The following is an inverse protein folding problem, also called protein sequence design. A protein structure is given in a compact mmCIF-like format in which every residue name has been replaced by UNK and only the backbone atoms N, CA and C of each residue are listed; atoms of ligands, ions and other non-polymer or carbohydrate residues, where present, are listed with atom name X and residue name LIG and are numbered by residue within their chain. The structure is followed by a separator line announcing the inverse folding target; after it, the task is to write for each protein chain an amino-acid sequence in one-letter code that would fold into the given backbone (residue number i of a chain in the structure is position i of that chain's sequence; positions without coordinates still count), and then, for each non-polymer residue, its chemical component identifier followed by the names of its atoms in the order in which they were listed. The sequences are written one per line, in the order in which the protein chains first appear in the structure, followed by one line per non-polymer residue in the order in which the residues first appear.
data_IF_649021333394
#
_entry.id   IF_649021333394
#
_cell.length_a   1.000
_cell.length_b   1.000
_cell.length_c   1.000
_cell.angle_alpha   90.00
_cell.angle_beta   90.00
_cell.angle_gamma   90.00
#
_symmetry.space_group_name_H-M   'P 1'
#
loop_
_entity.id
_entity.type
_entity.pdbx_description
1 polymer ?
#
# COMPACT_ATOMS: atom_id res chain seq x y z
N UNK A 1 70.24 -27.33 19.31
CA UNK A 1 68.72 -27.54 19.94
C UNK A 1 67.68 -25.66 19.85
N UNK A 2 68.75 -24.73 20.12
CA UNK A 2 68.33 -23.30 19.44
C UNK A 2 68.07 -23.58 18.05
N UNK A 3 68.01 -23.96 17.05
CA UNK A 3 67.48 -24.25 15.35
C UNK A 3 66.33 -24.51 15.07
N UNK A 4 66.29 -26.11 15.72
CA UNK A 4 64.98 -26.90 15.93
C UNK A 4 63.80 -26.14 16.33
N UNK A 5 63.90 -25.57 17.61
CA UNK A 5 63.18 -24.98 18.45
C UNK A 5 62.25 -23.59 17.45
N UNK A 6 63.25 -22.86 16.95
CA UNK A 6 62.79 -22.06 16.08
C UNK A 6 62.14 -22.51 14.56
N UNK A 7 62.41 -23.32 13.90
CA UNK A 7 62.27 -24.51 13.21
C UNK A 7 60.22 -24.28 13.16
N UNK A 8 60.36 -24.85 15.12
CA UNK A 8 59.19 -25.66 14.95
C UNK A 8 57.98 -24.48 15.52
N UNK A 9 58.55 -23.74 16.39
CA UNK A 9 57.69 -22.12 15.99
C UNK A 9 56.57 -21.39 14.75
N UNK A 10 58.24 -21.32 14.24
CA UNK A 10 57.84 -20.92 12.74
C UNK A 10 56.77 -22.18 11.92
N UNK A 11 56.66 -23.11 12.00
CA UNK A 11 55.87 -23.93 11.37
C UNK A 11 54.69 -24.27 12.38
N UNK A 12 54.42 -24.17 13.39
CA UNK A 12 53.51 -23.42 14.52
C UNK A 12 52.92 -22.45 14.28
N UNK A 13 53.17 -21.34 14.13
CA UNK A 13 52.61 -20.05 13.42
C UNK A 13 52.22 -20.04 12.04
N UNK A 14 52.50 -20.68 10.82
CA UNK A 14 51.96 -20.79 9.68
C UNK A 14 50.93 -21.73 9.50
N UNK A 15 50.54 -22.86 10.75
CA UNK A 15 50.15 -23.73 10.77
C UNK A 15 48.80 -22.85 11.56
N UNK A 16 48.99 -22.29 12.47
CA UNK A 16 47.82 -21.45 13.24
C UNK A 16 47.70 -20.64 12.59
N UNK A 17 48.41 -19.85 11.55
CA UNK A 17 48.00 -18.65 9.92
C UNK A 17 47.10 -19.67 9.44
N UNK A 18 47.30 -20.73 8.75
CA UNK A 18 46.39 -21.30 7.56
C UNK A 18 45.30 -22.10 8.61
N UNK A 19 45.19 -22.19 9.69
CA UNK A 19 43.39 -22.80 10.29
C UNK A 19 42.93 -21.33 10.48
N UNK A 20 43.53 -19.88 10.95
CA UNK A 20 42.64 -19.19 11.26
C UNK A 20 42.06 -18.48 9.78
N UNK A 21 43.47 -18.49 8.81
CA UNK A 21 42.84 -17.82 7.65
C UNK A 21 41.60 -18.61 6.52
N UNK A 22 41.59 -20.59 6.86
CA UNK A 22 40.30 -21.06 6.50
C UNK A 22 39.68 -20.90 7.19
N UNK A 23 39.23 -20.85 8.40
CA UNK A 23 38.50 -20.08 9.48
C UNK A 23 37.66 -19.49 8.95
N UNK A 24 38.55 -18.12 8.58
CA UNK A 24 37.90 -16.95 8.70
C UNK A 24 37.12 -16.66 6.76
N UNK A 25 38.05 -17.29 5.99
CA UNK A 25 37.67 -17.59 4.41
C UNK A 25 36.30 -18.66 4.42
N UNK A 26 36.25 -19.37 4.92
CA UNK A 26 34.92 -20.07 5.40
C UNK A 26 33.46 -19.41 6.18
N UNK A 27 33.67 -18.81 7.32
CA UNK A 27 32.46 -18.09 8.10
C UNK A 27 32.47 -16.81 6.65
N UNK A 28 33.28 -15.88 6.01
CA UNK A 28 32.98 -15.21 5.10
C UNK A 28 32.21 -15.92 3.99
N UNK A 29 32.68 -16.94 3.05
CA UNK A 29 32.19 -17.18 2.23
C UNK A 29 31.30 -18.02 2.54
N UNK A 30 30.61 -18.96 3.33
CA UNK A 30 29.62 -19.39 3.28
C UNK A 30 28.65 -19.37 4.42
N UNK A 31 28.73 -17.99 5.23
CA UNK A 31 28.16 -17.72 6.13
C UNK A 31 26.83 -17.12 5.42
N UNK A 32 25.35 -17.06 5.84
CA UNK A 32 24.21 -16.40 5.02
C UNK A 32 23.93 -14.84 5.92
N UNK A 33 24.74 -13.72 5.16
CA UNK A 33 24.94 -12.58 5.94
C UNK A 33 24.99 -11.52 4.85
N UNK A 34 24.62 -10.41 5.43
CA UNK A 34 24.62 -9.15 4.52
C UNK A 34 24.94 -7.97 4.88
N UNK A 35 25.14 -7.04 4.24
CA UNK A 35 25.50 -5.54 4.85
C UNK A 35 23.91 -4.57 4.07
N UNK A 36 23.23 -5.09 3.08
CA UNK A 36 22.59 -4.16 2.54
C UNK A 36 21.37 -4.77 2.21
N UNK A 37 20.88 -4.57 3.63
CA UNK A 37 19.64 -4.86 4.34
C UNK A 37 19.25 -2.95 4.44
N UNK A 38 17.69 -2.84 4.33
CA UNK A 38 17.03 -1.85 4.25
C UNK A 38 15.68 -2.35 5.51
N UNK A 39 15.30 -1.38 6.07
CA UNK A 39 14.05 -1.17 7.08
C UNK A 39 13.11 -0.88 6.10
N UNK A 40 11.73 -1.32 6.41
CA UNK A 40 10.64 -1.15 5.48
C UNK A 40 9.71 -1.15 6.18
N UNK A 41 8.39 -0.35 5.59
CA UNK A 41 7.12 -0.47 6.18
C UNK A 41 6.08 -0.29 5.22
N UNK A 42 4.61 -0.72 5.53
CA UNK A 42 3.76 -0.36 4.74
C UNK A 42 3.37 1.06 5.20
N UNK A 43 3.38 1.48 3.87
CA UNK A 43 3.03 2.67 3.64
C UNK A 43 1.57 2.80 2.70
N UNK A 44 0.77 4.19 3.53
CA UNK A 44 -0.39 4.01 3.04
C UNK A 44 -0.39 5.74 2.17
N UNK A 45 -0.86 5.93 0.86
CA UNK A 45 -1.10 7.22 0.93
C UNK A 45 -2.74 7.54 0.85
N UNK A 46 -2.48 8.62 1.23
CA UNK A 46 -4.02 9.76 1.65
C UNK A 46 -4.87 10.75 0.28
N UNK A 47 -5.20 10.08 -0.38
CA UNK A 47 -6.02 11.41 -1.46
C UNK A 47 -7.93 10.73 -1.16
N UNK A 48 -8.29 12.76 -1.27
CA UNK A 48 -9.52 12.81 -0.98
C UNK A 48 -10.26 12.24 -2.15
N UNK A 49 -11.33 11.80 -1.91
CA UNK A 49 -12.55 11.41 -2.68
C UNK A 49 -13.20 12.62 -3.57
N UNK A 50 -12.84 13.57 -2.89
CA UNK A 50 -14.24 15.00 -3.68
C UNK A 50 -12.60 16.35 -3.30
N UNK A 51 -12.88 16.91 -5.05
CA UNK A 51 -12.01 18.03 -4.63
C UNK A 51 -12.51 19.33 -4.34
N UNK A 52 -11.81 20.54 -3.65
CA UNK A 52 -12.05 21.33 -2.74
C UNK A 52 -11.10 21.99 -2.18
N UNK A 53 -11.28 23.27 -1.02
CA UNK A 53 -10.63 23.61 -0.77
C UNK A 53 -10.55 23.10 1.05
N UNK A 54 -9.37 23.24 1.21
CA UNK A 54 -9.32 22.56 2.82
C UNK A 54 -9.89 23.67 3.58
N UNK A 55 -11.05 23.36 4.52
CA UNK A 55 -11.17 24.31 5.57
C UNK A 55 -10.82 24.06 7.06
N UNK A 56 -10.52 22.76 7.29
CA UNK A 56 -9.61 22.89 9.11
C UNK A 56 -8.49 21.56 8.16
N UNK A 57 -7.35 21.90 9.25
CA UNK A 57 -6.40 20.60 9.27
C UNK A 57 -5.96 20.47 10.28
N UNK A 58 -6.39 18.80 10.95
CA UNK A 58 -6.38 18.51 12.29
C UNK A 58 -5.34 17.74 12.77
N UNK A 59 -3.99 17.79 11.75
CA UNK A 59 -3.02 16.84 12.02
C UNK A 59 -1.52 17.98 11.78
N UNK A 60 -0.38 17.30 11.96
CA UNK A 60 1.18 17.96 11.56
C UNK A 60 1.89 16.48 11.34
N UNK A 61 2.74 16.42 10.58
CA UNK A 61 4.17 16.32 9.85
C UNK A 61 4.06 15.03 11.37
N UNK A 62 4.89 13.52 11.51
CA UNK A 62 5.51 13.12 12.34
C UNK A 62 4.07 13.11 13.17
N UNK A 63 3.11 13.15 12.98
CA UNK A 63 2.10 12.84 14.17
C UNK A 63 1.39 11.48 14.25
N UNK A 64 1.46 10.54 15.53
CA UNK A 64 0.41 9.15 15.64
C UNK A 64 -0.81 10.01 15.19
N UNK A 65 -1.55 8.95 15.01
CA UNK A 65 -2.79 8.91 14.16
C UNK A 65 -3.66 7.22 14.44
N UNK A 66 -4.95 7.63 15.01
CA UNK A 66 -5.59 6.04 14.89
C UNK A 66 -6.85 5.75 13.76
N UNK A 67 -6.99 4.63 13.13
CA UNK A 67 -7.88 4.36 12.30
C UNK A 67 -9.09 5.07 12.94
N UNK A 68 -9.69 5.75 11.79
CA UNK A 68 -11.30 6.65 11.58
C UNK A 68 -10.72 7.70 12.25
N UNK A 69 -9.65 8.11 12.64
CA UNK A 69 -9.58 9.53 12.89
C UNK A 69 -9.58 10.52 11.80
N UNK A 70 -10.18 12.10 12.23
CA UNK A 70 -10.41 13.11 10.81
C UNK A 70 -8.97 13.42 11.13
N UNK A 71 -8.55 13.71 9.67
CA UNK A 71 -6.98 13.48 9.22
C UNK A 71 -7.24 16.04 9.11
N UNK A 72 -8.10 15.50 7.87
CA UNK A 72 -8.66 17.04 7.22
C UNK A 72 -10.40 17.51 6.55
N UNK A 73 -10.94 18.40 6.74
CA UNK A 73 -11.95 18.84 5.70
C UNK A 73 -11.58 19.78 4.50
N UNK A 74 -12.77 18.75 3.95
CA UNK A 74 -12.34 19.70 2.66
C UNK A 74 -14.15 20.70 2.28
N UNK A 75 -14.19 21.88 2.17
CA UNK A 75 -15.24 22.62 2.04
C UNK A 75 -16.55 22.13 1.40
N UNK A 76 -17.88 21.65 2.58
CA UNK A 76 -18.61 20.84 2.23
C UNK A 76 -20.04 21.79 1.86
N UNK A 77 -19.64 23.05 1.48
CA UNK A 77 -20.92 23.93 1.07
C UNK A 77 -21.53 23.19 -0.42
N UNK A 78 -20.52 23.44 -1.47
CA UNK A 78 -21.26 23.16 -2.47
C UNK A 78 -22.02 21.17 -2.52
N UNK A 79 -21.44 20.54 -1.98
CA UNK A 79 -21.63 19.39 -1.81
C UNK A 79 -22.94 19.21 -1.02
N UNK A 80 -22.99 19.97 -0.27
CA UNK A 80 -24.48 20.20 0.72
C UNK A 80 -25.44 20.67 -0.28
N UNK A 81 -25.41 22.13 -1.09
CA UNK A 81 -25.85 22.51 -2.15
C UNK A 81 -26.70 21.19 -3.17
N UNK A 82 -25.62 20.18 -3.26
CA UNK A 82 -26.08 19.32 -4.61
C UNK A 82 -26.49 18.13 -3.94
N UNK A 83 -26.62 18.12 -2.48
CA UNK A 83 -27.59 16.97 -2.01
C UNK A 83 -28.69 17.59 -1.76
N UNK A 84 -29.28 18.78 -1.34
CA UNK A 84 -30.33 19.56 -1.05
C UNK A 84 -31.25 19.36 -2.26
N UNK A 85 -30.50 19.90 -3.68
CA UNK A 85 -30.83 19.38 -5.08
C UNK A 85 -31.53 18.25 -5.74
N UNK A 86 -30.24 17.24 -5.23
CA UNK A 86 -31.01 15.60 -5.32
C UNK A 86 -32.23 15.28 -4.65
N UNK A 87 -32.18 15.57 -3.30
CA UNK A 87 -33.40 15.53 -2.39
C UNK A 87 -34.51 16.10 -3.32
N UNK A 88 -34.45 17.71 -3.42
CA UNK A 88 -35.48 17.74 -4.27
C UNK A 88 -36.02 17.10 -5.62
N UNK A 89 -35.12 16.80 -6.08
CA UNK A 89 -35.30 15.68 -7.82
C UNK A 89 -35.58 14.65 -6.91
N UNK A 90 -35.60 13.68 -6.15
CA UNK A 90 -36.20 12.66 -5.58
C UNK A 90 -37.75 12.38 -5.16
N UNK A 91 -37.56 13.79 -4.18
CA UNK A 91 -38.87 14.58 -3.94
C UNK A 91 -40.28 14.21 -5.44
N UNK A 92 -39.77 15.25 -6.33
CA UNK A 92 -40.55 15.56 -7.70
C UNK A 92 -41.06 14.09 -8.36
N UNK A 93 -39.62 13.48 -8.29
CA UNK A 93 -39.97 12.10 -9.27
C UNK A 93 -41.01 11.04 -8.39
N UNK A 94 -41.11 11.06 -7.29
CA UNK A 94 -41.63 10.93 -6.10
C UNK A 94 -43.25 10.72 -6.77
N UNK A 95 -43.19 12.34 -6.70
CA UNK A 95 -44.98 12.60 -7.22
C UNK A 95 -45.05 12.45 -8.57
N UNK A 96 -44.27 12.59 -9.46
CA UNK A 96 -44.56 12.03 -11.10
C UNK A 96 -45.09 10.32 -11.09
N UNK A 97 -44.48 9.92 -9.99
CA UNK A 97 -44.66 8.23 -10.34
C UNK A 97 -46.01 8.18 -9.29
N UNK A 98 -46.44 8.38 -8.86
CA UNK A 98 -47.80 8.42 -7.16
C UNK A 98 -48.46 8.84 -8.87
N UNK A 99 -48.47 10.54 -9.37
CA UNK A 99 -49.58 10.48 -10.58
C UNK A 99 -49.42 9.48 -11.57
N UNK A 100 -48.28 9.24 -12.14
CA UNK A 100 -48.52 7.95 -13.09
C UNK A 100 -48.97 6.49 -12.58
N UNK A 101 -49.02 6.30 -11.29
CA UNK A 101 -50.08 4.97 -10.74
C UNK A 101 -51.25 5.58 -10.82
N UNK A 102 -51.54 6.30 -10.34
CA UNK A 102 -53.07 7.13 -10.03
C UNK A 102 -53.96 7.00 -11.53
N UNK A 103 -52.88 7.45 -12.53
CA UNK A 103 -53.56 7.43 -14.06
C UNK A 103 -53.78 6.35 -14.65
N UNK A 104 -52.95 5.40 -13.74
CA UNK A 104 -53.15 3.95 -14.39
C UNK A 104 -53.86 3.14 -14.09
N UNK A 105 -53.99 3.11 -12.69
CA UNK A 105 -55.51 1.96 -11.96
C UNK A 105 -56.70 3.15 -12.15
N UNK A 106 -56.79 4.18 -12.52
CA UNK A 106 -58.21 4.72 -12.95
C UNK A 106 -58.09 4.75 -14.52
N UNK A 107 -56.96 4.07 -15.20
CA UNK A 107 -57.94 4.02 -16.60
C UNK A 107 -57.70 2.10 -16.70
N UNK A 108 -56.91 1.57 -15.42
CA UNK A 108 -57.31 0.26 -15.16
C UNK A 108 -59.13 -0.30 -15.34
N UNK A 109 -59.50 0.63 -14.28
CA UNK A 109 -61.05 0.99 -13.97
C UNK A 109 -61.71 0.83 -15.23
N UNK A 110 -61.64 2.22 -16.14
CA UNK A 110 -62.39 2.35 -16.91
C UNK A 110 -62.38 1.34 -18.60
N UNK A 111 -61.08 0.15 -18.44
CA UNK A 111 -61.86 -0.50 -19.74
C UNK A 111 -62.29 -1.46 -19.25
N UNK A 112 -62.10 -1.93 -17.97
CA UNK A 112 -63.63 -2.82 -16.93
C UNK A 112 -65.36 -2.24 -17.76
N UNK A 113 -65.44 -1.00 -17.93
CA UNK A 113 -66.68 -0.77 -18.72
C UNK A 113 -66.82 0.12 -19.65
N UNK A 114 -65.57 -0.69 -20.69
CA UNK A 114 -65.50 -0.62 -22.27
C UNK A 114 -65.10 0.95 -22.62
N UNK A 115 -64.68 2.04 -21.51
CA UNK A 115 -65.08 3.34 -21.88
C UNK A 115 -63.53 3.77 -22.43
N UNK A 116 -62.60 3.15 -22.89
CA UNK A 116 -61.29 3.64 -22.65
C UNK A 116 -60.88 2.29 -23.79
N UNK A 117 -59.54 2.33 -24.88
CA UNK A 117 -58.81 1.33 -25.41
C UNK A 117 -58.31 0.33 -24.47
N UNK A 118 -57.57 -0.54 -25.31
CA UNK A 118 -56.53 -1.65 -24.41
C UNK A 118 -55.32 -0.92 -24.35
N UNK A 119 -55.11 -0.27 -25.58
CA UNK A 119 -53.69 0.54 -25.90
C UNK A 119 -53.67 1.39 -24.98
N UNK A 120 -54.46 2.05 -24.97
CA UNK A 120 -54.40 3.60 -23.86
C UNK A 120 -54.34 3.06 -22.36
N UNK A 121 -54.64 1.80 -21.95
CA UNK A 121 -54.21 1.14 -21.06
C UNK A 121 -52.90 0.69 -20.65
N UNK A 122 -52.68 0.27 -22.18
CA UNK A 122 -50.90 -0.47 -22.14
C UNK A 122 -50.07 1.00 -21.75
N UNK A 123 -50.65 1.98 -22.48
CA UNK A 123 -49.39 3.43 -22.51
C UNK A 123 -49.21 3.40 -21.14
N UNK A 124 -50.33 3.69 -20.60
CA UNK A 124 -50.50 3.81 -18.96
C UNK A 124 -49.36 2.94 -18.16
N UNK A 125 -49.59 1.87 -18.61
CA UNK A 125 -48.58 1.06 -17.95
C UNK A 125 -47.00 1.50 -17.98
N UNK A 126 -46.45 1.44 -18.98
CA UNK A 126 -45.74 2.16 -19.76
C UNK A 126 -45.27 3.20 -19.14
N UNK A 127 -46.03 4.55 -19.08
CA UNK A 127 -45.41 5.60 -18.75
C UNK A 127 -45.17 5.18 -16.88
N UNK A 128 -46.20 4.17 -16.24
CA UNK A 128 -45.78 4.07 -15.09
C UNK A 128 -44.62 3.20 -15.12
N UNK A 129 -43.87 2.59 -15.74
CA UNK A 129 -42.81 2.02 -15.62
C UNK A 129 -41.53 3.01 -16.07
N UNK A 130 -41.67 3.61 -17.00
CA UNK A 130 -40.88 5.23 -17.26
C UNK A 130 -40.74 5.68 -15.90
N UNK A 131 -41.63 6.33 -15.20
CA UNK A 131 -41.46 7.26 -13.76
C UNK A 131 -41.29 6.33 -13.00
N UNK A 132 -41.33 4.89 -12.78
CA UNK A 132 -40.28 4.29 -11.32
C UNK A 132 -39.26 4.47 -11.85
N UNK A 133 -38.75 4.19 -13.28
CA UNK A 133 -37.31 4.16 -13.69
C UNK A 133 -36.49 5.62 -13.29
N UNK A 134 -37.28 6.57 -13.50
CA UNK A 134 -36.79 8.22 -13.31
C UNK A 134 -36.96 8.36 -11.71
N UNK A 135 -37.94 7.22 -11.13
CA UNK A 135 -37.76 7.71 -9.60
C UNK A 135 -36.12 7.04 -9.14
N UNK A 136 -36.44 5.74 -9.54
CA UNK A 136 -34.90 4.71 -8.67
C UNK A 136 -33.76 5.79 -9.45
N UNK A 137 -33.52 6.21 -10.19
CA UNK A 137 -32.44 7.20 -11.05
C UNK A 137 -32.19 8.09 -9.77
N UNK A 138 -33.19 8.94 -10.03
CA UNK A 138 -33.18 9.81 -8.92
C UNK A 138 -32.72 9.14 -7.15
N UNK A 139 -33.26 8.59 -6.73
CA UNK A 139 -32.44 7.76 -5.62
C UNK A 139 -31.21 7.68 -5.96
N UNK A 140 -30.63 7.08 -6.70
CA UNK A 140 -28.99 6.74 -7.06
C UNK A 140 -28.37 7.89 -6.87
N UNK A 141 -29.07 8.68 -7.30
CA UNK A 141 -28.30 9.92 -7.43
C UNK A 141 -27.96 10.80 -6.25
N UNK A 142 -29.18 11.21 -5.22
CA UNK A 142 -29.37 11.11 -4.05
C UNK A 142 -28.47 10.51 -3.19
N UNK A 143 -27.63 8.96 -3.66
CA UNK A 143 -26.72 8.48 -2.37
C UNK A 143 -25.68 8.89 -3.10
N UNK A 144 -25.23 9.16 -4.07
CA UNK A 144 -24.20 9.53 -4.65
C UNK A 144 -23.66 10.87 -3.97
N UNK A 145 -24.71 11.79 -4.27
CA UNK A 145 -24.49 13.53 -3.33
C UNK A 145 -24.23 13.02 -1.81
N UNK A 146 -25.19 12.13 -1.18
CA UNK A 146 -24.82 11.48 0.10
C UNK A 146 -23.03 11.21 0.57
N UNK A 147 -22.65 10.07 -0.38
CA UNK A 147 -21.59 9.78 -0.18
C UNK A 147 -20.39 10.99 -0.60
N UNK A 148 -20.89 11.95 -1.14
CA UNK A 148 -19.72 12.74 -2.08
C UNK A 148 -19.77 14.03 -0.77
N UNK A 149 -20.82 14.21 0.13
CA UNK A 149 -20.84 15.05 1.21
C UNK A 149 -19.85 14.19 2.58
N UNK A 150 -20.05 12.91 2.72
CA UNK A 150 -19.77 12.29 3.58
C UNK A 150 -17.68 12.43 2.77
N UNK A 151 -17.49 11.85 2.33
CA UNK A 151 -16.42 12.23 1.73
C UNK A 151 -15.54 13.63 1.76
N UNK A 152 -16.27 14.85 1.89
CA UNK A 152 -15.36 16.21 2.30
C UNK A 152 -14.81 15.79 3.90
N UNK A 153 -15.17 15.05 4.22
CA UNK A 153 -14.51 14.74 5.98
C UNK A 153 -13.50 13.45 5.31
N UNK A 154 -12.26 13.83 5.66
CA UNK A 154 -11.32 12.29 4.91
C UNK A 154 -10.54 11.79 6.94
N UNK A 155 -10.91 10.92 6.67
CA UNK A 155 -10.55 10.12 8.13
C UNK A 155 -9.15 9.09 7.73
N UNK A 156 -8.54 8.84 8.61
CA UNK A 156 -7.54 7.79 8.75
C UNK A 156 -7.65 6.30 8.75
N UNK A 157 -7.11 5.64 7.25
CA UNK A 157 -7.55 4.41 7.00
C UNK A 157 -7.29 3.32 7.60
N UNK A 158 -6.41 3.88 8.44
CA UNK A 158 -5.31 2.87 9.55
C UNK A 158 -4.47 3.41 10.81
N UNK A 159 -4.18 2.82 11.90
CA UNK A 159 -3.33 3.53 12.80
C UNK A 159 -2.03 3.54 11.98
N UNK A 160 -0.94 4.72 12.72
CA UNK A 160 0.31 5.06 12.36
C UNK A 160 1.13 6.46 12.72
N UNK A 161 2.18 6.59 11.95
CA UNK A 161 2.62 7.81 11.88
C UNK A 161 2.46 8.45 10.72
N UNK A 162 1.83 10.24 10.44
CA UNK A 162 1.84 10.70 9.34
C UNK A 162 3.15 11.28 8.89
N UNK A 163 3.57 10.72 7.94
CA UNK A 163 4.37 11.37 6.71
C UNK A 163 4.20 11.92 5.37
N UNK A 164 5.08 13.05 5.43
CA UNK A 164 4.74 14.02 3.89
C UNK A 164 4.27 14.14 3.62
N UNK A 165 3.12 15.86 5.23
CA UNK A 165 2.01 16.27 4.72
C UNK A 165 2.16 17.47 4.31
N UNK A 166 1.84 17.59 2.53
CA UNK A 166 2.25 18.87 2.05
C UNK A 166 0.77 19.24 2.25
N UNK A 167 0.21 19.43 2.76
CA UNK A 167 -1.40 19.93 2.95
C UNK A 167 -1.51 20.86 4.26
N UNK A 168 -1.85 21.98 3.77
CA UNK A 168 -2.24 23.04 4.58
C UNK A 168 -3.60 23.78 4.24
N UNK A 169 -4.34 24.24 5.62
CA UNK A 169 -5.23 25.07 5.35
C UNK A 169 -5.72 25.94 4.52
N UNK A 170 -6.86 26.12 3.69
CA UNK A 170 -6.89 27.20 2.47
C UNK A 170 -6.03 26.40 1.12
N UNK A 171 -5.17 25.51 0.86
CA UNK A 171 -4.63 24.72 -0.33
C UNK A 171 -6.38 23.99 -0.56
N UNK A 172 -6.19 24.07 -1.96
CA UNK A 172 -7.16 23.45 -3.29
C UNK A 172 -6.35 21.91 -3.08
N UNK A 173 -7.24 20.57 -3.00
CA UNK A 173 -6.85 19.93 -3.55
C UNK A 173 -7.98 18.67 -4.12
N UNK A 174 -7.17 18.04 -5.18
CA UNK A 174 -8.51 17.26 -5.63
C UNK A 174 -8.39 16.08 -6.11
N UNK A 175 -9.68 15.47 -6.54
CA UNK A 175 -9.42 13.79 -6.10
C UNK A 175 -9.12 12.72 -6.63
N UNK A 176 -8.16 11.83 -5.86
CA UNK A 176 -7.66 11.11 -5.97
C UNK A 176 -5.70 11.50 -5.70
N UNK A 177 -5.81 12.70 -5.79
CA UNK A 177 -4.45 13.49 -5.46
C UNK A 177 -3.78 12.68 -4.50
N UNK A 178 -2.59 12.31 -3.88
CA UNK A 178 -2.12 11.79 -2.61
C UNK A 178 -1.90 13.39 -1.84
N UNK A 179 -2.12 13.50 -0.74
CA UNK A 179 -1.28 14.64 0.35
C UNK A 179 -0.81 14.39 1.16
N UNK A 180 -0.53 13.55 1.90
CA UNK A 180 0.23 12.46 2.93
C UNK A 180 0.51 11.14 2.82
N UNK A 181 1.01 10.34 3.56
CA UNK A 181 1.18 8.97 3.43
C UNK A 181 1.22 9.12 5.32
N UNK A 182 0.33 7.47 5.25
CA UNK A 182 0.87 7.03 6.72
C UNK A 182 1.45 5.86 7.20
N UNK A 183 2.75 5.61 7.44
CA UNK A 183 3.41 4.54 8.01
C UNK A 183 2.50 3.70 8.59
N UNK A 184 1.96 2.36 8.28
CA UNK A 184 0.85 1.52 9.52
C UNK A 184 1.98 1.78 10.72
N UNK A 185 1.65 1.57 11.95
CA UNK A 185 1.62 0.81 12.74
C UNK A 185 1.84 -0.08 13.34
N UNK A 186 3.05 -1.24 13.69
CA UNK A 186 3.82 -2.06 13.37
C UNK A 186 3.80 -3.17 12.10
N UNK A 187 4.03 -2.34 11.55
CA UNK A 187 4.29 -3.12 10.27
C UNK A 187 5.55 -2.91 9.31
N UNK A 188 6.18 -2.60 10.60
CA UNK A 188 8.26 -2.63 9.92
C UNK A 188 8.82 -4.27 9.67
N UNK A 189 9.47 -4.32 8.75
CA UNK A 189 10.00 -5.55 8.33
C UNK A 189 11.11 -5.12 7.85
N UNK A 190 12.05 -5.86 7.53
CA UNK A 190 13.38 -5.33 7.18
C UNK A 190 13.38 -6.53 5.72
N UNK A 191 14.07 -5.72 4.61
CA UNK A 191 14.34 -6.47 3.41
C UNK A 191 15.52 -6.12 3.26
N UNK A 192 16.42 -7.99 2.84
CA UNK A 192 18.19 -7.81 3.22
C UNK A 192 18.15 -8.46 1.56
N UNK A 193 19.49 -7.73 1.02
CA UNK A 193 19.26 -8.36 0.02
C UNK A 193 20.96 -9.36 -0.44
N UNK A 194 20.58 -10.66 -0.47
CA UNK A 194 21.44 -11.45 -0.50
C UNK A 194 22.49 -11.61 -1.80
N UNK A 195 23.15 -12.39 -1.87
CA UNK A 195 24.12 -12.61 -3.46
C UNK A 195 23.59 -13.49 -3.40
N UNK A 196 22.74 -14.12 -5.03
CA UNK A 196 22.46 -15.19 -5.36
C UNK A 196 23.48 -16.81 -4.87
N UNK A 197 24.62 -16.36 -5.33
CA UNK A 197 25.34 -18.09 -4.09
C UNK A 197 25.29 -18.03 -2.90
N UNK A 198 24.59 -17.24 -1.71
CA UNK A 198 24.37 -17.37 -0.25
C UNK A 198 22.55 -18.10 -0.74
N UNK A 199 21.88 -17.80 -1.80
CA UNK A 199 20.58 -18.53 -1.63
C UNK A 199 20.22 -20.01 -1.06
N UNK A 200 20.89 -20.97 -1.35
CA UNK A 200 21.09 -21.84 -0.96
C UNK A 200 20.94 -22.43 0.57
N UNK A 201 21.67 -21.41 1.42
CA UNK A 201 21.72 -21.50 2.48
C UNK A 201 20.66 -20.61 3.07
N UNK A 202 19.63 -20.02 2.64
CA UNK A 202 18.64 -19.22 3.48
C UNK A 202 17.27 -20.19 3.01
N UNK A 203 16.74 -20.40 3.95
CA UNK A 203 15.38 -21.21 4.24
C UNK A 203 14.18 -20.08 4.93
N UNK A 204 13.22 -20.47 4.46
CA UNK A 204 12.02 -19.77 5.50
C UNK A 204 12.10 -20.23 6.86
N UNK A 205 11.61 -19.25 7.46
CA UNK A 205 11.33 -20.07 8.95
C UNK A 205 12.63 -19.57 9.93
N UNK A 206 14.05 -19.25 8.90
CA UNK A 206 15.07 -19.00 9.68
C UNK A 206 15.40 -18.09 10.44
N UNK A 207 15.86 -18.02 11.85
CA UNK A 207 16.12 -16.82 12.35
C UNK A 207 17.20 -15.93 11.81
N UNK A 208 17.15 -14.77 12.10
CA UNK A 208 17.79 -13.62 11.63
C UNK A 208 17.85 -12.36 13.05
N UNK A 209 19.22 -11.98 12.78
CA UNK A 209 19.86 -10.79 13.57
C UNK A 209 20.51 -9.85 13.03
N UNK A 210 19.41 -8.66 13.05
CA UNK A 210 19.18 -7.65 12.71
C UNK A 210 20.10 -6.41 13.21
N UNK A 211 20.85 -5.70 12.66
CA UNK A 211 21.87 -4.51 13.13
C UNK A 211 21.72 -3.75 12.67
N UNK A 212 21.31 -2.35 13.26
CA UNK A 212 21.01 -1.53 12.51
C UNK A 212 22.76 -0.74 12.41
N UNK A 213 22.51 0.26 11.23
CA UNK A 213 24.32 0.87 10.97
C UNK A 213 24.43 1.85 11.68
N UNK A 214 23.43 2.68 12.95
CA UNK A 214 23.49 3.78 13.90
C UNK A 214 24.10 3.29 15.56
N UNK A 215 24.33 1.47 15.44
CA UNK A 215 24.37 1.33 16.13
C UNK A 215 23.38 0.62 17.36
N UNK A 216 23.72 -0.02 18.26
CA UNK A 216 22.19 -0.07 19.20
C UNK A 216 22.03 -1.45 19.35
N UNK A 217 21.06 -2.20 19.90
CA UNK A 217 20.80 -3.57 20.47
C UNK A 217 20.38 -4.19 19.07
N UNK A 218 20.69 -5.56 18.50
CA UNK A 218 19.99 -6.17 17.54
C UNK A 218 18.84 -6.95 17.61
N UNK A 219 18.15 -6.21 16.19
CA UNK A 219 16.44 -6.79 16.25
C UNK A 219 16.87 -8.60 16.28
N UNK A 220 16.23 -8.86 16.51
CA UNK A 220 15.63 -10.36 16.40
C UNK A 220 14.12 -10.64 14.85
N UNK A 221 14.27 -11.51 14.41
CA UNK A 221 13.59 -11.70 13.15
C UNK A 221 13.69 -13.17 13.10
N UNK A 222 12.74 -13.01 11.43
CA UNK A 222 12.46 -14.58 10.75
C UNK A 222 12.47 -14.91 9.44
N UNK A 223 12.86 -15.33 8.52
CA UNK A 223 12.80 -15.15 7.05
C UNK A 223 10.96 -15.38 6.77
N UNK A 224 10.81 -14.50 6.10
CA UNK A 224 9.40 -15.09 5.77
C UNK A 224 9.13 -14.87 4.61
N UNK A 225 10.01 -14.60 3.73
CA UNK A 225 9.69 -14.35 2.17
C UNK A 225 11.52 -14.45 1.40
N UNK A 226 11.64 -15.15 0.01
CA UNK A 226 12.60 -15.11 -0.77
C UNK A 226 12.45 -14.52 -2.09
N UNK A 227 12.43 -13.48 -2.52
CA UNK A 227 12.69 -13.05 -4.03
C UNK A 227 12.20 -14.19 -4.89
N UNK A 228 11.49 -14.14 -5.56
CA UNK A 228 11.50 -15.42 -6.92
C UNK A 228 11.88 -14.73 -8.23
N UNK A 229 11.63 -13.17 -8.11
CA UNK A 229 11.84 -12.95 -9.53
C UNK A 229 12.62 -11.32 -8.92
N UNK A 230 13.42 -10.60 -10.27
CA UNK A 230 14.34 -10.08 -10.08
C UNK A 230 13.82 -8.76 -11.79
N UNK A 231 13.79 -7.99 -11.66
CA UNK A 231 14.02 -7.25 -13.34
C UNK A 231 15.13 -7.20 -13.59
N UNK A 232 15.04 -8.10 -14.75
CA UNK A 232 16.43 -8.50 -15.78
C UNK A 232 16.67 -6.78 -16.50
N UNK A 233 17.49 -6.39 -16.06
CA UNK A 233 18.23 -4.72 -17.07
C UNK A 233 18.38 -5.30 -17.94
N UNK A 234 18.81 -6.19 -18.35
CA UNK A 234 19.63 -6.46 -19.39
C UNK A 234 18.59 -6.80 -21.07
N UNK A 235 17.40 -6.50 -20.57
CA UNK A 235 16.20 -6.69 -21.76
C UNK A 235 15.38 -5.43 -21.07
N UNK A 236 15.41 -4.87 -22.16
CA UNK A 236 14.27 -3.54 -22.58
C UNK A 236 13.32 -3.93 -23.66
N UNK A 237 11.90 -4.13 -23.14
CA UNK A 237 11.21 -4.04 -24.78
C UNK A 237 11.17 -2.47 -25.22
N UNK A 238 11.56 -3.01 -26.63
CA UNK A 238 11.18 -1.63 -27.81
C UNK A 238 9.33 -1.62 -27.79
N UNK A 239 9.20 -0.56 -28.67
CA UNK A 239 7.48 -0.31 -28.32
C UNK A 239 7.17 -1.62 -29.71
N UNK A 240 8.00 -2.12 -30.08
CA UNK A 240 7.35 -3.75 -31.12
C UNK A 240 7.33 -4.74 -30.24
N UNK A 241 7.57 -4.64 -28.73
CA UNK A 241 7.68 -5.67 -27.34
C UNK A 241 8.68 -6.91 -28.22
N UNK A 242 10.02 -6.43 -29.06
CA UNK A 242 10.81 -7.66 -29.00
C UNK A 242 11.76 -6.99 -28.04
N UNK A 243 12.74 -7.91 -27.48
CA UNK A 243 13.40 -7.74 -26.20
C UNK A 243 14.79 -7.36 -27.13
N UNK A 244 15.55 -5.95 -26.61
CA UNK A 244 16.82 -5.23 -26.72
C UNK A 244 17.53 -6.17 -25.85
N UNK A 245 18.42 -7.25 -26.53
CA UNK A 245 19.68 -7.30 -25.19
C UNK A 245 20.62 -6.49 -25.55
N UNK A 246 20.86 -5.57 -24.68
CA UNK A 246 22.26 -4.88 -24.46
C UNK A 246 23.69 -6.01 -24.39
N UNK A 247 24.62 -5.60 -25.29
CA UNK A 247 25.42 -5.98 -25.55
C UNK A 247 26.32 -5.98 -24.41
N UNK A 248 26.54 -6.36 -23.38
CA UNK A 248 27.61 -5.83 -21.87
C UNK A 248 28.81 -7.37 -22.55
N UNK A 249 29.68 -6.62 -22.51
CA UNK A 249 31.09 -7.52 -22.38
C UNK A 249 31.59 -7.03 -20.54
N UNK A 250 30.69 -7.90 -19.96
CA UNK A 250 30.97 -7.76 -18.32
C UNK A 250 32.30 -8.52 -18.28
N UNK A 251 33.18 -8.06 -17.82
CA UNK A 251 34.82 -8.84 -17.34
C UNK A 251 34.69 -9.30 -16.62
N UNK A 252 33.78 -8.51 -15.27
CA UNK A 252 33.37 -9.50 -14.25
C UNK A 252 32.21 -9.55 -13.88
N UNK A 253 31.17 -11.01 -14.11
CA UNK A 253 29.75 -11.20 -13.48
C UNK A 253 29.82 -11.04 -12.10
N UNK A 254 29.14 -9.82 -11.81
CA UNK A 254 28.95 -9.82 -10.44
C UNK A 254 27.56 -10.80 -9.89
N UNK A 255 27.47 -11.42 -8.63
CA UNK A 255 26.56 -11.68 -8.74
C UNK A 255 25.13 -11.41 -8.01
N UNK A 256 23.71 -11.53 -8.78
CA UNK A 256 23.16 -10.69 -8.75
C UNK A 256 22.20 -10.86 -6.96
N UNK A 257 21.73 -9.50 -6.88
CA UNK A 257 21.07 -9.78 -5.48
C UNK A 257 19.65 -9.74 -4.98
N UNK A 258 19.15 -10.76 -4.18
CA UNK A 258 18.22 -11.55 -3.91
C UNK A 258 17.53 -10.66 -2.90
N UNK A 259 15.92 -10.12 -2.70
CA UNK A 259 15.27 -9.79 -1.78
C UNK A 259 14.67 -10.66 -1.08
N UNK A 260 15.36 -10.96 0.57
CA UNK A 260 14.62 -11.44 1.49
C UNK A 260 14.01 -10.91 2.45
N UNK A 261 12.82 -10.67 2.84
CA UNK A 261 12.19 -10.38 3.76
C UNK A 261 12.15 -11.05 5.10
N UNK A 262 12.79 -10.38 6.19
CA UNK A 262 12.84 -10.96 7.23
C UNK A 262 11.45 -10.11 7.94
N UNK A 263 10.45 -10.77 9.19
CA UNK A 263 9.76 -10.02 9.72
C UNK A 263 10.20 -9.79 11.39
N UNK A 264 10.25 -8.87 11.90
CA UNK A 264 10.63 -8.53 12.91
C UNK A 264 9.75 -8.84 14.17
N UNK A 265 10.51 -9.76 14.98
CA UNK A 265 9.32 -11.00 16.22
C UNK A 265 9.26 -9.57 16.91
N UNK A 266 9.96 -8.48 17.73
CA UNK A 266 10.00 -7.24 18.74
C UNK A 266 10.55 -6.19 17.89
N UNK A 267 10.28 -4.65 18.70
CA UNK A 267 11.39 -3.67 18.39
C UNK A 267 11.26 -3.56 20.04
N UNK A 268 12.60 -3.42 20.50
CA UNK A 268 12.72 -2.91 21.59
C UNK A 268 12.19 -1.17 22.15
N UNK A 269 11.73 -1.23 23.04
CA UNK A 269 11.60 -0.01 23.81
C UNK A 269 12.94 0.83 23.32
N UNK A 270 12.36 1.89 22.98
CA UNK A 270 13.84 3.21 23.11
C UNK A 270 14.47 2.70 21.54
N UNK A 271 13.93 2.04 20.51
CA UNK A 271 14.74 2.09 19.05
C UNK A 271 13.41 2.49 18.45
N UNK A 272 13.92 3.66 17.58
CA UNK A 272 13.22 4.46 16.73
C UNK A 272 13.33 4.12 15.20
N UNK A 273 12.31 3.02 14.52
CA UNK A 273 12.98 2.31 12.88
C UNK A 273 12.18 3.95 12.26
N UNK A 274 12.80 3.73 11.03
CA UNK A 274 12.20 4.74 9.96
C UNK A 274 12.69 4.03 8.79
N UNK A 275 11.22 4.00 7.91
CA UNK A 275 11.50 3.24 6.71
C UNK A 275 12.96 3.64 6.01
N UNK A 276 13.56 2.75 5.34
CA UNK A 276 14.58 3.23 4.26
C UNK A 276 16.28 3.36 5.42
N UNK A 277 16.21 3.25 6.62
CA UNK A 277 17.33 3.02 7.61
C UNK A 277 18.04 1.69 6.70
N UNK A 278 19.62 1.76 6.63
CA UNK A 278 20.61 0.54 6.94
C UNK A 278 20.48 -0.61 7.40
N UNK A 279 20.58 -1.64 7.36
CA UNK A 279 20.91 -2.76 8.14
C UNK A 279 21.87 -3.51 8.21
N UNK A 280 22.67 -4.26 9.12
CA UNK A 280 23.22 -5.55 8.53
C UNK A 280 22.48 -6.71 9.39
N UNK A 281 22.39 -8.25 8.02
CA UNK A 281 21.38 -9.29 8.61
C UNK A 281 22.75 -10.47 8.74
N UNK A 282 22.27 -10.90 9.96
CA UNK A 282 22.95 -12.38 9.91
C UNK A 282 21.78 -13.44 10.09
N UNK A 283 21.74 -14.34 9.14
CA UNK A 283 20.88 -15.52 9.12
C UNK A 283 21.56 -16.94 9.97
N UNK A 284 20.99 -16.93 10.74
CA UNK A 284 21.74 -18.21 11.74
C UNK A 284 21.76 -19.67 10.81
N UNK A 285 23.30 -19.93 11.31
CA UNK A 285 23.14 -21.76 10.34
C UNK A 285 22.04 -22.44 11.05
N UNK A 286 21.76 -23.35 10.23
CA UNK A 286 21.64 -24.61 10.69
C UNK A 286 22.15 -25.76 11.86
#
# INVERSE_FOLDING_TARGET
MMKTVRVLITLLVILVAGVAGSWVWNDYMHSPWTRDGRVRADIITVAPDVSGWVTKLNIHNDQSVKKDQLLFEVDPLRYQAALAKSEATVETEKYALALAKHKYERRKQLVKTNSISLEDLEVARINTKVAEANYKLAQAELETAKLNLERTAVYAPESGDIINLNLRQGNYVKQGSSVLAIVKANSFYVTGYFEETKLPLIHLGQKAKVTLLGGGKALAGEVVSVGRAIANTNTQSNNQLLPQIQQTFNWVRLAQRIPVDIKLDSIPQGVQLSAGMTVSIHLSEQ
#
